data_IF_884312504814
#
_entry.id   IF_884312504814
#
_cell.length_a   1.000
_cell.length_b   1.000
_cell.length_c   1.000
_cell.angle_alpha   90.00
_cell.angle_beta   90.00
_cell.angle_gamma   90.00
#
_symmetry.space_group_name_H-M   'P 1'
#
loop_
_entity.id
_entity.type
_entity.pdbx_description
1 polymer ?
#
# COMPACT_ATOMS: atom_id res chain seq x y z
N UNK A 1 -156.65 -114.26 64.49
CA UNK A 1 -156.92 -114.83 66.08
C UNK A 1 -155.93 -114.12 66.84
N UNK A 2 -155.80 -113.27 67.61
CA UNK A 2 -156.82 -112.63 68.53
C UNK A 2 -156.89 -111.00 67.87
N UNK A 3 -158.38 -110.65 68.20
CA UNK A 3 -158.98 -109.26 68.23
C UNK A 3 -159.11 -109.20 70.00
N UNK A 4 -157.79 -107.93 69.98
CA UNK A 4 -157.84 -107.14 71.09
C UNK A 4 -158.70 -105.82 70.79
N UNK A 5 -159.83 -105.82 71.33
CA UNK A 5 -160.35 -104.50 71.86
C UNK A 5 -159.70 -103.37 71.80
N UNK A 6 -160.40 -102.16 70.87
CA UNK A 6 -160.25 -100.68 71.19
C UNK A 6 -160.04 -99.85 72.50
N UNK A 7 -158.72 -100.15 73.21
CA UNK A 7 -158.59 -99.05 74.71
C UNK A 7 -157.86 -97.94 73.84
N UNK A 8 -158.27 -96.87 74.27
CA UNK A 8 -157.68 -95.31 73.70
C UNK A 8 -156.37 -95.31 73.31
N UNK A 9 -156.28 -95.28 72.08
CA UNK A 9 -154.94 -94.56 71.58
C UNK A 9 -154.98 -93.03 71.82
N UNK A 10 -153.77 -92.41 72.14
CA UNK A 10 -153.89 -91.66 73.14
C UNK A 10 -153.06 -90.25 71.98
N UNK A 11 -153.21 -88.97 72.25
CA UNK A 11 -152.71 -88.08 71.44
C UNK A 11 -151.15 -88.41 71.51
N UNK A 12 -150.29 -88.36 70.40
CA UNK A 12 -148.76 -88.09 70.77
C UNK A 12 -148.37 -86.70 70.71
N UNK A 13 -148.71 -85.71 71.81
CA UNK A 13 -148.54 -84.70 72.18
C UNK A 13 -147.86 -85.11 73.62
N UNK A 14 -146.68 -84.83 73.74
CA UNK A 14 -146.11 -85.16 75.04
C UNK A 14 -147.38 -84.44 75.66
N UNK A 15 -147.45 -85.34 77.30
CA UNK A 15 -148.66 -84.34 78.18
C UNK A 15 -150.77 -84.35 77.66
N UNK A 16 -150.49 -85.17 76.67
CA UNK A 16 -152.25 -85.16 76.33
C UNK A 16 -152.74 -86.58 76.15
N UNK A 17 -153.83 -86.55 76.93
CA UNK A 17 -154.07 -87.81 77.60
C UNK A 17 -155.76 -88.15 76.74
N UNK A 18 -156.03 -87.06 75.59
CA UNK A 18 -157.00 -87.46 74.69
C UNK A 18 -157.32 -88.41 73.28
N UNK A 19 -158.40 -89.39 73.69
CA UNK A 19 -158.59 -90.29 72.48
C UNK A 19 -158.37 -89.77 71.24
N UNK A 20 -157.93 -90.55 69.98
CA UNK A 20 -158.06 -90.27 68.95
C UNK A 20 -159.44 -90.42 68.16
N UNK A 21 -159.72 -89.25 67.37
CA UNK A 21 -161.20 -89.17 66.90
C UNK A 21 -161.37 -90.84 65.61
N UNK A 22 -162.68 -90.75 65.53
CA UNK A 22 -162.72 -92.66 65.31
C UNK A 22 -162.67 -92.20 63.67
N UNK A 23 -162.17 -93.20 62.87
CA UNK A 23 -161.85 -93.12 61.43
C UNK A 23 -163.49 -92.86 60.74
N UNK A 24 -162.64 -92.06 59.50
CA UNK A 24 -164.14 -91.67 58.25
C UNK A 24 -164.52 -92.52 57.41
N UNK A 25 -165.66 -93.22 57.29
CA UNK A 25 -166.38 -93.62 56.82
C UNK A 25 -167.36 -93.42 55.60
N UNK A 26 -167.75 -93.99 54.65
CA UNK A 26 -168.54 -93.40 53.59
C UNK A 26 -170.26 -94.41 53.87
N UNK A 27 -170.91 -93.83 52.75
CA UNK A 27 -171.62 -94.48 52.94
C UNK A 27 -172.42 -95.85 52.80
N UNK A 28 -171.43 -96.61 52.58
CA UNK A 28 -171.41 -98.09 52.18
C UNK A 28 -170.85 -98.54 53.66
N UNK A 29 -170.34 -97.94 54.62
CA UNK A 29 -169.83 -98.68 55.82
C UNK A 29 -168.04 -98.79 55.38
N UNK A 30 -167.36 -97.93 54.05
CA UNK A 30 -166.19 -98.71 53.81
C UNK A 30 -165.57 -97.25 54.30
N UNK A 31 -164.09 -97.75 55.04
CA UNK A 31 -163.19 -96.54 55.66
C UNK A 31 -163.04 -95.68 54.21
N UNK A 32 -163.32 -94.33 54.00
CA UNK A 32 -162.64 -93.42 53.14
C UNK A 32 -160.92 -93.40 53.75
N UNK A 33 -160.23 -93.49 52.52
CA UNK A 33 -159.21 -93.63 52.18
C UNK A 33 -158.58 -92.83 53.37
N UNK A 34 -157.26 -92.97 54.33
CA UNK A 34 -156.34 -91.86 54.70
C UNK A 34 -155.71 -92.03 55.73
N UNK A 35 -154.76 -92.14 56.10
CA UNK A 35 -153.99 -92.22 57.08
C UNK A 35 -154.29 -91.85 58.53
N UNK A 36 -154.07 -92.95 59.08
CA UNK A 36 -154.79 -93.06 60.88
C UNK A 36 -154.32 -91.70 61.25
N UNK A 37 -155.08 -90.48 62.20
CA UNK A 37 -154.22 -89.34 62.26
C UNK A 37 -153.81 -89.72 63.78
N UNK A 38 -152.44 -88.98 64.14
CA UNK A 38 -151.74 -89.37 65.10
C UNK A 38 -152.45 -88.26 66.26
N UNK A 39 -152.98 -87.40 66.41
CA UNK A 39 -153.27 -86.40 66.76
C UNK A 39 -154.72 -86.53 67.49
N UNK A 40 -154.78 -86.00 68.42
CA UNK A 40 -156.74 -85.82 68.84
C UNK A 40 -157.20 -84.44 67.95
N UNK A 41 -156.21 -83.32 67.57
CA UNK A 41 -157.00 -82.72 66.83
C UNK A 41 -155.70 -81.94 65.97
N UNK A 42 -156.04 -80.98 65.20
CA UNK A 42 -155.08 -80.07 63.91
C UNK A 42 -154.28 -79.20 65.03
N UNK A 43 -154.38 -79.10 66.23
CA UNK A 43 -153.93 -78.01 67.27
C UNK A 43 -152.77 -78.81 68.10
N UNK A 44 -152.77 -80.52 68.19
CA UNK A 44 -151.62 -80.80 68.65
C UNK A 44 -150.54 -81.07 68.22
N UNK A 45 -151.31 -81.65 66.46
CA UNK A 45 -150.28 -81.59 65.80
C UNK A 45 -149.23 -80.62 65.51
N UNK A 46 -149.61 -78.94 64.96
CA UNK A 46 -149.48 -78.36 65.13
C UNK A 46 -148.46 -77.80 66.58
N UNK A 47 -148.59 -78.06 67.38
CA UNK A 47 -148.01 -77.87 69.13
C UNK A 47 -146.43 -79.01 69.18
N UNK A 48 -146.54 -80.13 68.20
CA UNK A 48 -145.43 -80.78 68.29
C UNK A 48 -144.36 -80.72 67.43
N UNK A 49 -145.10 -80.25 66.24
CA UNK A 49 -144.51 -79.50 65.64
C UNK A 49 -143.37 -78.51 65.46
N UNK A 50 -143.68 -77.45 66.19
CA UNK A 50 -143.42 -76.13 67.01
C UNK A 50 -142.35 -76.53 68.14
N UNK A 51 -142.55 -77.48 68.80
CA UNK A 51 -141.75 -78.31 70.06
C UNK A 51 -140.53 -78.74 68.99
N UNK A 52 -140.96 -79.31 68.30
CA UNK A 52 -139.66 -80.18 66.98
C UNK A 52 -139.01 -79.24 66.85
N UNK A 53 -139.24 -77.90 65.90
CA UNK A 53 -138.47 -77.03 65.56
C UNK A 53 -137.84 -75.82 66.66
N UNK A 54 -138.65 -76.09 68.22
CA UNK A 54 -137.48 -75.43 68.95
C UNK A 54 -136.27 -75.71 69.02
N UNK A 55 -136.37 -77.28 69.45
CA UNK A 55 -135.57 -78.28 69.65
C UNK A 55 -134.64 -78.19 69.11
N UNK A 56 -134.53 -78.40 67.38
CA UNK A 56 -133.73 -78.60 66.63
C UNK A 56 -133.02 -77.08 66.30
N UNK A 57 -134.01 -75.70 66.73
CA UNK A 57 -132.79 -74.45 66.76
C UNK A 57 -132.18 -74.69 67.72
N UNK A 58 -132.38 -74.90 69.41
CA UNK A 58 -131.70 -74.57 69.99
C UNK A 58 -130.27 -75.41 70.50
N UNK A 59 -130.13 -77.15 69.60
CA UNK A 59 -129.27 -77.86 69.67
C UNK A 59 -128.32 -76.77 68.75
N UNK A 60 -128.63 -75.80 67.55
CA UNK A 60 -127.49 -75.58 67.03
C UNK A 60 -127.11 -73.90 67.55
N UNK A 61 -128.25 -73.13 67.99
CA UNK A 61 -127.80 -71.90 68.10
C UNK A 61 -127.11 -71.69 69.42
N UNK A 62 -127.14 -72.79 70.73
CA UNK A 62 -126.59 -72.60 71.72
C UNK A 62 -124.76 -72.66 71.98
N UNK A 63 -124.89 -74.15 71.23
CA UNK A 63 -122.92 -73.87 70.90
C UNK A 63 -123.05 -72.70 70.60
N UNK A 64 -123.13 -72.19 69.33
CA UNK A 64 -122.91 -71.32 68.63
C UNK A 64 -122.53 -69.46 69.14
N UNK A 65 -123.49 -69.55 70.46
CA UNK A 65 -123.89 -68.79 71.93
C UNK A 65 -122.40 -68.91 72.67
N UNK A 66 -121.94 -69.74 73.00
CA UNK A 66 -120.73 -70.40 73.85
C UNK A 66 -119.64 -69.78 72.68
N UNK A 67 -119.42 -70.33 71.62
CA UNK A 67 -118.42 -70.08 71.07
C UNK A 67 -118.35 -69.25 70.68
N UNK A 68 -119.63 -67.70 70.77
CA UNK A 68 -119.28 -66.58 70.29
C UNK A 68 -118.99 -66.12 71.85
N UNK A 69 -119.19 -66.43 72.91
CA UNK A 69 -118.60 -65.66 74.51
C UNK A 69 -117.56 -65.98 74.51
N UNK A 70 -117.10 -67.09 73.86
CA UNK A 70 -115.70 -67.10 74.23
C UNK A 70 -114.71 -66.65 73.70
N UNK A 71 -115.25 -66.42 72.07
CA UNK A 71 -114.56 -65.43 71.35
C UNK A 71 -114.37 -63.68 71.63
N UNK A 72 -115.86 -63.44 72.47
CA UNK A 72 -115.95 -62.06 73.04
C UNK A 72 -115.26 -61.95 74.30
N UNK A 73 -114.96 -63.31 75.17
CA UNK A 73 -114.13 -62.97 76.05
C UNK A 73 -112.49 -63.25 75.48
N UNK A 74 -111.94 -63.86 74.79
CA UNK A 74 -110.44 -63.95 73.98
C UNK A 74 -110.34 -62.88 73.45
N UNK A 75 -110.76 -62.11 73.14
CA UNK A 75 -110.63 -61.00 72.29
C UNK A 75 -110.04 -59.41 72.79
N UNK A 76 -110.45 -59.50 73.75
CA UNK A 76 -109.88 -58.62 74.71
C UNK A 76 -108.54 -58.93 75.45
N UNK A 77 -108.07 -60.32 75.37
CA UNK A 77 -106.64 -60.78 75.66
C UNK A 77 -105.86 -61.03 74.88
N UNK A 78 -106.27 -61.04 73.81
CA UNK A 78 -105.61 -61.20 72.49
C UNK A 78 -104.90 -60.17 71.74
N UNK A 79 -105.76 -59.09 72.13
CA UNK A 79 -105.42 -57.91 71.33
C UNK A 79 -103.88 -57.10 71.77
N UNK A 80 -104.15 -57.01 73.62
CA UNK A 80 -102.70 -56.54 73.44
C UNK A 80 -101.43 -57.26 73.22
N UNK A 81 -101.45 -58.46 73.01
CA UNK A 81 -100.67 -59.56 72.45
C UNK A 81 -100.47 -59.08 70.69
N UNK A 82 -101.36 -59.21 69.97
CA UNK A 82 -101.39 -58.40 68.38
C UNK A 82 -101.20 -57.22 68.53
N UNK A 83 -100.69 -56.08 69.37
CA UNK A 83 -100.35 -55.02 69.33
C UNK A 83 -99.34 -54.97 69.85
N UNK A 84 -98.57 -55.85 70.89
CA UNK A 84 -97.59 -55.69 71.09
C UNK A 84 -96.66 -56.77 69.98
N UNK A 85 -97.00 -57.80 69.47
CA UNK A 85 -96.14 -58.40 67.97
C UNK A 85 -96.10 -57.14 67.00
N UNK A 86 -97.06 -56.09 67.20
CA UNK A 86 -96.83 -55.75 65.90
C UNK A 86 -96.12 -54.31 66.15
N UNK A 87 -95.59 -53.89 67.13
CA UNK A 87 -94.63 -53.39 67.67
C UNK A 87 -93.87 -53.87 67.79
N UNK A 88 -93.48 -55.00 68.32
CA UNK A 88 -91.73 -55.43 67.52
C UNK A 88 -91.89 -55.57 66.20
N UNK A 89 -92.91 -55.70 65.27
CA UNK A 89 -92.32 -55.68 64.37
C UNK A 89 -91.98 -54.57 63.19
N UNK A 90 -92.92 -53.83 64.21
CA UNK A 90 -92.35 -52.21 63.49
C UNK A 90 -91.26 -52.02 64.29
N UNK A 91 -90.37 -51.99 65.28
CA UNK A 91 -89.23 -52.53 66.26
C UNK A 91 -88.37 -52.61 64.97
N UNK A 92 -88.13 -53.76 64.92
CA UNK A 92 -87.74 -54.72 64.15
C UNK A 92 -87.38 -54.13 62.75
N UNK A 93 -88.68 -53.53 62.21
CA UNK A 93 -88.46 -52.84 60.74
C UNK A 93 -88.24 -51.96 60.86
N UNK A 94 -88.18 -50.48 61.70
CA UNK A 94 -87.47 -49.38 62.04
C UNK A 94 -85.50 -49.33 62.60
N UNK A 95 -85.23 -51.05 63.07
CA UNK A 95 -83.78 -51.31 63.07
C UNK A 95 -83.11 -51.62 61.75
N UNK A 96 -84.12 -52.58 61.20
CA UNK A 96 -83.49 -53.23 59.99
C UNK A 96 -83.60 -52.00 58.58
N UNK A 97 -84.49 -50.91 58.61
CA UNK A 97 -84.35 -50.12 58.15
C UNK A 97 -83.17 -49.16 58.49
N UNK A 98 -82.88 -48.46 59.91
CA UNK A 98 -81.85 -47.60 60.34
C UNK A 98 -80.31 -48.80 59.96
N UNK A 99 -80.30 -49.92 59.79
CA UNK A 99 -79.44 -50.82 59.73
C UNK A 99 -79.00 -50.53 58.45
N UNK A 100 -79.88 -50.87 57.10
CA UNK A 100 -79.81 -50.97 55.97
C UNK A 100 -79.38 -48.95 55.36
N UNK A 101 -79.79 -48.22 56.21
CA UNK A 101 -79.46 -46.49 55.96
C UNK A 101 -78.14 -46.87 56.75
N UNK A 102 -77.55 -47.24 57.43
CA UNK A 102 -76.36 -47.56 58.35
C UNK A 102 -75.05 -47.71 56.88
N UNK A 103 -75.68 -49.02 56.62
CA UNK A 103 -74.92 -49.82 55.32
C UNK A 103 -74.79 -49.12 54.35
N UNK A 104 -76.16 -48.38 53.58
CA UNK A 104 -76.26 -47.51 52.54
C UNK A 104 -74.54 -46.17 52.75
N UNK A 105 -75.42 -45.61 53.32
CA UNK A 105 -73.94 -44.63 53.90
C UNK A 105 -72.47 -45.14 54.41
N UNK A 106 -72.48 -46.16 54.66
CA UNK A 106 -71.16 -46.35 54.45
C UNK A 106 -70.76 -47.04 53.13
N UNK A 107 -71.41 -47.07 52.75
CA UNK A 107 -70.85 -47.74 51.02
C UNK A 107 -70.77 -46.36 50.45
N UNK A 108 -71.47 -45.92 50.60
CA UNK A 108 -71.98 -43.69 50.10
C UNK A 108 -70.37 -43.21 50.19
N UNK A 109 -70.09 -43.46 51.33
CA UNK A 109 -68.64 -42.79 51.80
C UNK A 109 -67.58 -43.88 51.51
N UNK A 110 -67.52 -45.17 51.45
CA UNK A 110 -66.50 -46.02 50.77
C UNK A 110 -66.14 -45.46 49.44
N UNK A 111 -66.87 -45.03 48.64
CA UNK A 111 -67.35 -45.05 47.07
C UNK A 111 -66.79 -43.73 47.38
N UNK A 112 -67.10 -42.75 48.24
CA UNK A 112 -66.64 -41.27 47.84
C UNK A 112 -64.80 -41.44 48.32
N UNK A 113 -64.76 -41.71 49.30
CA UNK A 113 -63.65 -41.98 49.96
C UNK A 113 -62.43 -42.87 48.89
N UNK A 114 -63.10 -43.67 48.14
CA UNK A 114 -62.55 -43.99 46.85
C UNK A 114 -62.18 -43.32 46.03
N UNK A 115 -62.91 -42.50 45.18
CA UNK A 115 -62.86 -41.85 44.48
C UNK A 115 -62.08 -40.63 44.12
N UNK A 116 -61.68 -40.03 45.61
CA UNK A 116 -61.13 -38.58 46.30
C UNK A 116 -59.38 -39.48 46.03
N UNK A 117 -59.40 -40.71 46.23
CA UNK A 117 -58.29 -41.21 46.68
C UNK A 117 -57.85 -41.74 45.04
N UNK A 118 -58.46 -42.02 44.21
CA UNK A 118 -58.19 -42.07 42.81
C UNK A 118 -58.05 -40.61 41.84
N UNK A 119 -58.41 -39.87 42.50
CA UNK A 119 -58.63 -38.36 42.19
C UNK A 119 -56.77 -38.07 42.64
N UNK A 120 -56.70 -38.01 43.99
CA UNK A 120 -55.09 -37.73 44.24
C UNK A 120 -54.28 -38.39 43.96
N UNK A 121 -54.33 -39.89 43.82
CA UNK A 121 -53.30 -40.80 42.35
C UNK A 121 -53.30 -39.84 41.05
N UNK A 122 -54.80 -39.38 40.35
CA UNK A 122 -54.30 -38.34 39.53
C UNK A 122 -53.78 -37.86 39.01
N UNK A 123 -54.03 -36.17 40.28
CA UNK A 123 -53.14 -35.51 40.37
C UNK A 123 -51.64 -35.27 40.96
N UNK A 124 -51.38 -36.42 41.76
CA UNK A 124 -49.63 -37.24 41.78
C UNK A 124 -49.23 -37.19 40.66
N UNK A 125 -49.85 -38.12 40.17
CA UNK A 125 -49.29 -38.69 38.35
C UNK A 125 -48.71 -37.62 37.53
N UNK A 126 -49.91 -36.51 37.70
CA UNK A 126 -49.67 -35.72 36.49
C UNK A 126 -49.20 -34.28 37.16
N UNK A 127 -48.71 -34.20 38.45
CA UNK A 127 -47.34 -33.44 39.12
C UNK A 127 -45.75 -33.74 39.10
N UNK A 128 -46.31 -35.29 38.82
CA UNK A 128 -44.60 -35.86 38.60
C UNK A 128 -44.37 -35.75 37.33
N UNK A 129 -45.30 -35.77 35.96
CA UNK A 129 -45.36 -35.44 34.55
C UNK A 129 -44.89 -34.23 34.46
N UNK A 130 -45.43 -33.10 35.05
CA UNK A 130 -45.19 -32.04 34.75
C UNK A 130 -43.47 -31.45 35.62
N UNK A 131 -43.52 -31.84 36.42
CA UNK A 131 -42.14 -32.58 36.70
C UNK A 131 -40.76 -32.67 35.81
N UNK A 132 -40.96 -34.01 35.36
CA UNK A 132 -40.31 -34.18 34.77
C UNK A 132 -39.78 -33.82 33.42
N UNK A 133 -41.25 -33.36 32.81
CA UNK A 133 -41.02 -32.35 31.51
C UNK A 133 -40.27 -31.26 32.07
N UNK A 134 -40.91 -30.81 32.88
CA UNK A 134 -40.20 -29.16 33.06
C UNK A 134 -38.46 -29.76 33.54
N UNK A 135 -37.57 -30.49 34.28
CA UNK A 135 -36.65 -30.67 34.30
C UNK A 135 -35.97 -31.18 32.57
N UNK A 136 -36.61 -32.07 31.96
CA UNK A 136 -36.41 -32.38 30.59
C UNK A 136 -35.71 -30.88 29.35
N UNK A 137 -36.90 -29.70 29.74
CA UNK A 137 -36.99 -28.56 29.06
C UNK A 137 -35.73 -27.70 29.61
N UNK A 138 -35.05 -27.96 30.75
CA UNK A 138 -34.17 -26.93 31.79
C UNK A 138 -33.23 -27.48 31.45
N UNK A 139 -33.01 -29.23 30.97
CA UNK A 139 -31.65 -29.33 30.58
C UNK A 139 -31.26 -28.62 29.31
N UNK A 140 -32.46 -29.05 28.59
CA UNK A 140 -32.25 -28.59 26.41
C UNK A 140 -32.48 -27.00 26.76
N UNK A 141 -32.81 -25.74 27.27
CA UNK A 141 -32.20 -24.69 27.64
C UNK A 141 -31.10 -24.76 28.16
N UNK A 142 -30.46 -25.36 29.12
CA UNK A 142 -29.28 -24.79 29.56
C UNK A 142 -28.17 -25.53 28.56
N UNK A 143 -28.50 -26.38 27.54
CA UNK A 143 -27.46 -27.20 26.65
C UNK A 143 -27.80 -26.00 25.32
N UNK A 144 -29.08 -25.43 24.86
CA UNK A 144 -29.16 -24.21 24.27
C UNK A 144 -28.31 -23.25 23.92
N UNK A 145 -28.58 -22.63 25.60
CA UNK A 145 -27.76 -21.48 26.17
C UNK A 145 -26.41 -21.66 26.01
N UNK A 146 -25.96 -22.82 26.23
CA UNK A 146 -24.05 -23.25 25.97
C UNK A 146 -23.60 -23.40 24.61
N UNK A 147 -24.58 -23.92 23.91
CA UNK A 147 -24.13 -23.85 22.36
C UNK A 147 -24.77 -22.16 21.63
N UNK A 148 -25.71 -21.80 21.76
CA UNK A 148 -25.64 -20.44 21.26
C UNK A 148 -24.23 -19.40 22.19
N UNK A 149 -23.87 -19.71 23.53
CA UNK A 149 -22.53 -18.98 24.12
C UNK A 149 -21.19 -19.39 23.30
N UNK A 150 -21.01 -20.66 23.09
CA UNK A 150 -20.12 -21.24 22.10
C UNK A 150 -19.88 -20.56 20.85
N UNK A 151 -21.07 -20.34 20.09
CA UNK A 151 -20.92 -19.78 18.94
C UNK A 151 -20.83 -18.65 18.44
N UNK A 152 -21.34 -17.47 19.96
CA UNK A 152 -21.09 -16.08 20.12
C UNK A 152 -19.60 -16.28 20.63
N UNK A 153 -18.97 -16.50 21.23
CA UNK A 153 -17.39 -16.76 21.28
C UNK A 153 -16.56 -16.89 19.93
N UNK A 154 -17.06 -18.45 19.33
CA UNK A 154 -16.48 -18.41 18.14
C UNK A 154 -16.43 -16.97 16.94
N UNK A 155 -17.75 -16.68 16.77
CA UNK A 155 -18.15 -15.60 15.99
C UNK A 155 -17.64 -14.06 16.39
N UNK A 156 -17.12 -14.18 18.27
CA UNK A 156 -16.11 -13.06 18.79
C UNK A 156 -14.71 -12.98 17.97
N UNK A 157 -14.31 -14.48 18.25
CA UNK A 157 -12.87 -14.82 17.76
C UNK A 157 -12.49 -14.67 16.46
N UNK A 158 -13.55 -15.33 15.46
CA UNK A 158 -13.18 -15.00 14.18
C UNK A 158 -13.34 -13.55 13.69
N UNK A 159 -13.80 -12.80 14.27
CA UNK A 159 -14.03 -11.14 13.95
C UNK A 159 -12.88 -10.39 14.83
N UNK A 160 -12.36 -10.66 15.32
CA UNK A 160 -10.99 -10.28 16.32
C UNK A 160 -9.85 -10.51 14.93
N UNK A 161 -9.58 -11.95 14.96
CA UNK A 161 -9.25 -12.69 13.77
C UNK A 161 -8.79 -11.73 12.70
N UNK A 162 -10.36 -11.96 11.81
CA UNK A 162 -10.31 -10.96 10.45
C UNK A 162 -9.65 -9.44 11.20
N UNK A 163 -10.36 -8.51 12.26
CA UNK A 163 -9.83 -7.68 12.37
C UNK A 163 -7.93 -6.94 12.73
N UNK A 164 -7.67 -8.18 13.29
CA UNK A 164 -6.21 -8.56 13.35
C UNK A 164 -5.57 -8.44 11.94
N UNK A 165 -6.34 -8.86 10.91
CA UNK A 165 -5.78 -9.61 9.72
C UNK A 165 -5.84 -8.28 8.66
N UNK A 166 -7.13 -7.33 9.13
CA UNK A 166 -7.69 -6.46 8.24
C UNK A 166 -6.22 -4.95 8.72
N UNK A 167 -5.80 -4.96 9.97
CA UNK A 167 -4.90 -4.17 10.71
C UNK A 167 -3.50 -4.66 9.63
N UNK A 168 -3.31 -5.90 10.08
CA UNK A 168 -1.90 -5.98 9.04
C UNK A 168 -2.15 -5.72 7.76
N UNK A 169 -2.70 -6.25 7.18
CA UNK A 169 -2.88 -5.18 5.59
C UNK A 169 -2.73 -3.88 5.31
N UNK A 170 -3.63 -3.00 6.27
CA UNK A 170 -3.13 -1.73 6.29
C UNK A 170 -1.86 -1.36 7.05
N UNK A 171 -1.06 -1.87 7.38
CA UNK A 171 0.05 -1.84 8.29
C UNK A 171 1.30 -2.18 7.31
N UNK A 172 0.90 -3.06 5.83
CA UNK A 172 1.87 -3.77 4.96
C UNK A 172 1.40 -2.25 4.02
N UNK A 173 0.44 -2.06 3.59
CA UNK A 173 0.29 -0.69 2.89
C UNK A 173 0.86 0.22 3.02
N UNK A 174 0.80 1.11 4.36
CA UNK A 174 1.36 2.05 4.90
C UNK A 174 3.06 1.54 4.58
N UNK A 175 3.39 0.76 5.28
CA UNK A 175 4.52 0.42 4.58
C UNK A 175 5.39 0.46 3.40
N UNK A 176 4.27 0.04 2.48
CA UNK A 176 4.54 -0.19 0.74
C UNK A 176 4.42 1.29 0.23
N UNK A 177 3.50 2.00 0.64
CA UNK A 177 3.53 3.58 0.77
C UNK A 177 4.58 4.34 1.04
N UNK A 178 4.73 4.44 2.34
CA UNK A 178 5.78 4.85 2.59
C UNK A 178 7.58 4.82 1.68
N UNK A 179 7.25 3.45 1.38
CA UNK A 179 8.84 3.03 0.82
C UNK A 179 8.81 3.37 -0.67
N UNK A 180 7.69 3.48 -1.27
CA UNK A 180 7.03 4.26 -2.62
C UNK A 180 7.69 5.93 -2.63
N UNK A 181 6.93 6.54 -1.65
CA UNK A 181 7.19 7.90 -1.09
C UNK A 181 8.66 8.46 -0.96
N UNK A 182 9.56 7.46 -0.18
CA UNK A 182 10.58 7.41 0.03
C UNK A 182 11.99 7.16 -1.50
N UNK A 183 11.67 6.65 -2.21
CA UNK A 183 11.84 5.91 -3.33
C UNK A 183 11.50 7.06 -4.54
N UNK A 184 10.14 8.20 -4.44
CA UNK A 184 10.12 9.26 -5.33
C UNK A 184 11.00 10.39 -4.72
N UNK A 185 10.95 10.54 -3.41
CA UNK A 185 12.39 11.64 -3.34
C UNK A 185 13.36 11.01 -3.17
N UNK A 186 13.81 9.91 -3.17
CA UNK A 186 15.30 9.87 -3.99
C UNK A 186 15.45 10.03 -4.89
N UNK A 187 14.84 9.70 -6.07
CA UNK A 187 14.92 9.89 -7.17
C UNK A 187 15.00 11.11 -7.91
N UNK A 188 14.20 11.97 -7.36
CA UNK A 188 14.01 13.76 -7.45
C UNK A 188 15.05 14.24 -6.67
N UNK A 189 15.75 13.71 -5.69
CA UNK A 189 16.84 14.51 -5.34
C UNK A 189 18.06 13.91 -6.22
N UNK A 190 18.57 12.49 -6.82
CA UNK A 190 19.17 11.87 -7.97
C UNK A 190 19.18 12.71 -8.88
N UNK A 191 17.34 12.98 -9.30
CA UNK A 191 17.98 13.96 -10.86
C UNK A 191 18.12 15.34 -10.59
N UNK A 192 17.93 16.02 -9.60
CA UNK A 192 18.37 17.16 -9.46
C UNK A 192 19.47 17.59 -9.17
N UNK A 193 20.32 16.48 -9.01
CA UNK A 193 21.83 16.00 -8.36
C UNK A 193 22.83 16.28 -9.86
N UNK A 194 22.12 14.87 -10.70
CA UNK A 194 22.31 15.03 -12.12
C UNK A 194 22.22 16.19 -12.98
N UNK A 195 21.41 17.32 -12.71
CA UNK A 195 20.97 18.33 -13.46
C UNK A 195 21.81 19.67 -12.66
N UNK A 196 22.22 19.64 -11.44
CA UNK A 196 23.39 20.39 -11.38
C UNK A 196 24.43 19.81 -11.98
N UNK A 197 25.09 18.54 -12.08
CA UNK A 197 26.07 17.85 -12.26
C UNK A 197 26.14 18.09 -13.95
N UNK A 198 25.10 18.35 -14.64
CA UNK A 198 25.06 18.64 -16.29
C UNK A 198 25.47 19.80 -16.66
N UNK A 199 24.79 20.90 -15.61
CA UNK A 199 25.04 22.84 -15.72
C UNK A 199 26.67 22.78 -15.44
N UNK A 200 27.03 22.06 -14.64
CA UNK A 200 28.44 22.44 -14.42
C UNK A 200 29.24 21.67 -15.61
N UNK A 201 28.98 20.56 -16.13
CA UNK A 201 29.50 20.43 -16.83
C UNK A 201 29.80 21.13 -18.58
N UNK A 202 28.62 21.63 -18.71
CA UNK A 202 28.28 22.73 -19.51
C UNK A 202 29.03 23.60 -19.58
N UNK A 203 28.91 24.47 -18.13
CA UNK A 203 29.76 25.44 -17.67
C UNK A 203 31.32 25.44 -18.17
N UNK A 204 32.13 24.23 -17.53
CA UNK A 204 33.72 24.31 -18.08
C UNK A 204 33.49 23.56 -19.32
N UNK A 205 32.59 23.20 -20.28
CA UNK A 205 32.60 23.34 -21.42
C UNK A 205 32.71 24.22 -22.40
N UNK A 206 31.53 24.90 -21.92
CA UNK A 206 31.51 26.31 -22.59
C UNK A 206 33.23 27.10 -22.01
N UNK A 207 33.63 27.50 -20.75
CA UNK A 207 34.88 27.75 -20.37
C UNK A 207 35.87 27.13 -21.38
N UNK A 208 36.46 25.58 -21.75
CA UNK A 208 37.22 25.18 -22.28
C UNK A 208 36.97 25.95 -23.76
N UNK A 209 35.72 25.94 -24.33
CA UNK A 209 36.02 26.27 -25.73
C UNK A 209 36.16 28.14 -25.50
N UNK A 210 36.19 28.55 -24.52
CA UNK A 210 36.47 30.29 -24.89
C UNK A 210 37.97 30.04 -24.55
N UNK A 211 38.86 29.60 -23.85
CA UNK A 211 40.16 29.23 -23.75
C UNK A 211 40.54 28.88 -24.84
N UNK A 212 39.90 27.72 -25.36
CA UNK A 212 40.32 27.54 -27.25
C UNK A 212 40.38 29.01 -27.87
N UNK A 213 39.15 29.43 -28.03
CA UNK A 213 39.36 30.63 -28.84
C UNK A 213 40.14 31.76 -28.40
N UNK A 214 40.73 31.86 -27.23
CA UNK A 214 42.11 32.96 -26.85
C UNK A 214 42.81 32.66 -27.48
N UNK A 215 43.36 30.85 -27.12
CA UNK A 215 44.49 30.18 -27.88
C UNK A 215 44.48 30.61 -28.93
N UNK A 216 43.64 30.33 -29.67
CA UNK A 216 43.47 30.48 -31.18
C UNK A 216 44.11 31.80 -31.61
N UNK A 217 43.41 33.09 -31.44
CA UNK A 217 43.33 34.15 -31.31
C UNK A 217 45.43 34.72 -30.92
N UNK A 218 45.46 34.41 -30.15
CA UNK A 218 46.97 34.42 -30.05
C UNK A 218 47.81 33.87 -30.76
N UNK A 219 47.53 32.72 -30.91
CA UNK A 219 48.18 31.58 -32.35
C UNK A 219 48.26 32.41 -33.76
N UNK A 220 46.95 33.30 -33.96
CA UNK A 220 46.83 33.68 -34.96
C UNK A 220 47.99 35.52 -35.15
N UNK A 221 47.70 36.09 -33.74
CA UNK A 221 48.51 37.26 -33.02
C UNK A 221 50.17 36.83 -33.38
N UNK A 222 50.76 35.78 -32.95
CA UNK A 222 52.32 35.58 -32.91
C UNK A 222 52.63 35.35 -34.46
N UNK A 223 51.71 34.29 -35.07
CA UNK A 223 51.70 34.09 -36.48
C UNK A 223 52.04 35.35 -37.13
N UNK A 224 51.47 36.57 -37.24
CA UNK A 224 51.46 37.93 -37.78
C UNK A 224 52.72 38.75 -37.18
N UNK A 225 52.69 38.61 -36.29
CA UNK A 225 54.07 39.40 -35.28
C UNK A 225 55.49 38.24 -36.06
N UNK A 226 55.16 37.46 -36.22
CA UNK A 226 56.41 36.65 -36.69
C UNK A 226 57.00 37.04 -38.04
N UNK A 227 55.49 36.53 -39.14
CA UNK A 227 56.03 37.48 -40.36
C UNK A 227 56.10 39.40 -40.54
N UNK A 228 55.53 39.67 -39.78
CA UNK A 228 56.64 41.33 -39.64
C UNK A 228 57.98 41.42 -39.28
N UNK A 229 58.33 40.70 -38.16
CA UNK A 229 59.50 40.14 -38.02
C UNK A 229 60.46 39.25 -38.91
N UNK A 230 60.17 38.47 -39.77
CA UNK A 230 60.55 38.09 -40.70
C UNK A 230 61.10 39.20 -42.02
N UNK A 231 59.75 40.10 -42.73
CA UNK A 231 60.33 40.78 -43.20
C UNK A 231 60.92 41.72 -42.91
N UNK A 232 60.82 42.52 -41.80
CA UNK A 232 62.20 43.41 -41.19
C UNK A 232 63.13 43.30 -41.55
N UNK A 233 63.44 41.82 -40.96
CA UNK A 233 64.86 41.32 -40.90
C UNK A 233 64.93 41.19 -42.49
N UNK A 234 64.10 40.90 -43.21
CA UNK A 234 64.76 41.11 -44.98
C UNK A 234 65.11 42.43 -45.33
N UNK A 235 64.00 43.34 -45.22
CA UNK A 235 64.57 44.34 -45.17
C UNK A 235 65.98 44.99 -44.55
N UNK A 236 66.24 44.63 -43.46
CA UNK A 236 67.29 45.13 -42.40
C UNK A 236 68.41 44.31 -43.08
N UNK A 237 68.47 43.09 -43.87
CA UNK A 237 69.55 42.33 -44.34
C UNK A 237 69.84 42.67 -45.95
N UNK A 238 68.94 43.35 -46.70
CA UNK A 238 68.97 44.19 -47.75
C UNK A 238 69.69 45.43 -47.50
N UNK A 239 69.48 46.10 -46.69
CA UNK A 239 69.83 47.46 -46.37
C UNK A 239 71.32 47.10 -45.96
N UNK A 240 71.44 46.10 -44.96
CA UNK A 240 73.11 45.40 -45.16
C UNK A 240 73.76 44.89 -45.93
N UNK A 241 73.11 44.44 -47.13
CA UNK A 241 73.98 43.97 -47.95
C UNK A 241 74.11 45.14 -48.89
N UNK A 242 73.54 46.12 -49.42
CA UNK A 242 73.77 47.48 -50.05
C UNK A 242 74.74 47.97 -49.39
N UNK A 243 74.72 48.59 -47.87
CA UNK A 243 75.63 49.34 -47.06
C UNK A 243 76.89 49.04 -47.65
N UNK A 244 77.05 47.68 -47.35
CA UNK A 244 78.33 46.87 -47.63
C UNK A 244 78.72 47.00 -49.09
N UNK A 245 77.28 47.01 -50.20
CA UNK A 245 77.97 47.34 -51.89
C UNK A 245 78.86 48.17 -52.11
N UNK A 246 78.10 49.32 -51.07
CA UNK A 246 78.23 50.96 -51.49
C UNK A 246 79.82 50.77 -50.24
N UNK A 247 79.86 50.78 -49.47
CA UNK A 247 81.16 50.60 -48.40
C UNK A 247 82.61 49.61 -49.71
N UNK A 248 82.34 48.39 -50.06
CA UNK A 248 83.51 48.35 -50.82
C UNK A 248 83.45 48.80 -52.27
N UNK A 249 82.25 49.61 -52.99
CA UNK A 249 82.63 50.57 -54.11
C UNK A 249 83.17 51.50 -53.20
N UNK A 250 83.20 52.82 -52.34
CA UNK A 250 84.03 53.57 -51.79
C UNK A 250 85.22 52.91 -51.43
N UNK A 251 85.47 52.17 -51.20
CA UNK A 251 87.04 51.22 -50.90
C UNK A 251 87.90 51.36 -52.37
N UNK A 252 86.94 50.71 -53.53
CA UNK A 252 87.71 50.77 -54.79
C UNK A 252 87.88 52.11 -55.38
N UNK A 253 87.25 52.92 -54.95
CA UNK A 253 87.13 54.59 -55.39
C UNK A 253 88.32 54.95 -54.72
N UNK A 254 88.59 54.91 -53.79
CA UNK A 254 89.75 55.16 -52.93
C UNK A 254 90.88 54.66 -53.39
N UNK A 255 91.33 53.15 -53.84
CA UNK A 255 91.96 52.65 -54.42
C UNK A 255 92.18 53.25 -55.74
N UNK A 256 91.40 53.46 -56.44
CA UNK A 256 91.36 53.74 -57.73
C UNK A 256 91.95 55.39 -57.86
N UNK A 257 91.69 55.99 -56.40
CA UNK A 257 92.33 57.59 -56.36
C UNK A 257 93.74 57.53 -56.05
N UNK A 258 94.01 56.49 -55.04
CA UNK A 258 95.24 56.40 -54.67
C UNK A 258 96.53 56.32 -56.00
N UNK A 259 95.54 55.11 -56.47
CA UNK A 259 96.38 54.56 -57.92
C UNK A 259 96.69 55.69 -59.11
N UNK A 260 95.64 56.79 -58.97
CA UNK A 260 95.75 57.90 -59.69
C UNK A 260 96.36 58.89 -59.20
N UNK A 261 96.71 59.41 -57.82
CA UNK A 261 97.57 60.25 -57.21
C UNK A 261 98.85 59.83 -57.06
N UNK A 262 99.65 57.87 -57.18
CA UNK A 262 100.65 57.98 -57.52
C UNK A 262 101.27 57.72 -58.56
N UNK A 263 100.22 57.33 -60.11
CA UNK A 263 100.26 57.83 -61.44
C UNK A 263 100.89 58.79 -61.08
N UNK A 264 99.87 60.17 -61.24
CA UNK A 264 100.58 61.52 -61.22
C UNK A 264 101.47 61.84 -60.65
N UNK A 265 102.07 61.45 -59.55
CA UNK A 265 103.71 61.52 -58.85
C UNK A 265 104.41 60.97 -59.72
N UNK A 266 104.08 59.98 -60.01
CA UNK A 266 105.40 59.38 -61.17
C UNK A 266 105.25 60.44 -62.11
N UNK A 267 104.38 60.36 -63.23
CA UNK A 267 104.20 61.38 -64.15
C UNK A 267 104.86 62.73 -63.83
N UNK A 268 104.70 63.63 -62.84
CA UNK A 268 105.12 64.71 -62.49
C UNK A 268 106.69 64.29 -61.80
N UNK A 269 107.07 63.42 -61.18
CA UNK A 269 108.80 63.05 -61.24
C UNK A 269 108.91 63.15 -62.48
N UNK A 270 108.50 61.93 -63.55
CA UNK A 270 109.19 61.99 -65.01
C UNK A 270 109.31 63.17 -65.83
N UNK A 271 108.20 63.96 -65.75
CA UNK A 271 108.15 65.44 -66.02
C UNK A 271 109.41 66.19 -65.70
N UNK A 272 109.55 65.89 -64.06
CA UNK A 272 110.68 66.48 -63.78
C UNK A 272 111.82 66.29 -64.00
N UNK A 273 112.23 64.75 -64.06
CA UNK A 273 113.62 64.34 -64.82
C UNK A 273 113.48 64.84 -66.00
N UNK A 274 112.71 64.74 -66.86
CA UNK A 274 113.08 65.16 -68.79
C UNK A 274 113.40 66.74 -68.44
N UNK A 275 112.30 67.63 -67.61
CA UNK A 275 112.74 69.39 -67.42
C UNK A 275 114.60 68.88 -67.02
N UNK A 276 114.81 68.12 -65.93
CA UNK A 276 116.38 68.50 -65.72
C UNK A 276 117.19 67.88 -67.03
N UNK A 277 117.01 67.10 -67.46
CA UNK A 277 117.53 66.37 -68.60
C UNK A 277 117.89 67.43 -69.77
N UNK A 278 116.76 67.98 -70.33
CA UNK A 278 116.65 69.38 -71.11
C UNK A 278 117.99 70.51 -70.55
N UNK A 279 117.65 70.61 -68.89
CA UNK A 279 118.33 71.60 -68.48
C UNK A 279 120.08 71.66 -68.18
N UNK A 280 119.94 70.38 -68.59
CA UNK A 280 121.33 69.62 -68.66
C UNK A 280 122.20 69.69 -69.65
N UNK A 281 121.49 69.36 -70.58
CA UNK A 281 121.65 69.08 -72.38
C UNK A 281 121.88 70.52 -72.48
N UNK A 282 120.54 71.56 -72.26
CA UNK A 282 120.96 72.86 -72.46
C UNK A 282 122.34 73.37 -71.64
N UNK A 283 122.75 73.35 -70.68
CA UNK A 283 123.75 73.65 -70.07
C UNK A 283 125.25 72.96 -71.04
N UNK A 284 125.45 72.11 -70.96
CA UNK A 284 126.06 71.31 -72.11
C UNK A 284 126.25 71.95 -73.88
N UNK A 285 125.03 72.11 -73.82
CA UNK A 285 125.22 73.05 -75.28
C UNK A 285 125.65 74.17 -74.87
N UNK A 286 125.21 74.90 -73.56
CA UNK A 286 125.61 76.33 -73.55
C UNK A 286 127.51 76.06 -73.17
N UNK A 287 128.11 75.14 -72.79
CA UNK A 287 129.43 74.98 -72.66
C UNK A 287 130.20 75.13 -73.71
N UNK A 288 129.59 73.78 -74.41
CA UNK A 288 130.21 73.34 -76.24
C UNK A 288 130.21 75.09 -76.76
N UNK A 289 128.78 75.75 -76.25
CA UNK A 289 129.24 76.86 -77.16
C UNK A 289 130.11 77.73 -76.91
N UNK A 290 130.36 78.40 -75.44
CA UNK A 290 131.48 78.84 -75.19
C UNK A 290 132.85 78.43 -75.19
N UNK A 291 133.04 77.03 -75.19
CA UNK A 291 133.99 76.53 -75.88
C UNK A 291 134.38 76.89 -77.27
N UNK A 292 133.37 76.80 -78.31
CA UNK A 292 133.35 77.00 -79.18
C UNK A 292 134.06 78.46 -79.62
N UNK A 293 133.11 79.08 -78.59
CA UNK A 293 133.18 80.95 -79.05
C UNK A 293 135.02 81.21 -78.41
N UNK A 294 135.12 80.43 -77.22
CA UNK A 294 136.93 81.15 -76.64
C UNK A 294 137.87 80.37 -77.62
N UNK A 295 137.46 79.12 -78.60
CA UNK A 295 138.13 78.81 -79.61
C UNK A 295 138.23 79.98 -80.71
N UNK A 296 137.01 80.18 -81.05
CA UNK A 296 136.92 80.97 -82.40
C UNK A 296 137.93 82.41 -82.22
N UNK A 297 137.76 83.24 -80.55
CA UNK A 297 138.52 83.92 -80.17
C UNK A 297 139.83 83.88 -80.41
N UNK A 298 140.28 82.19 -79.65
CA UNK A 298 141.58 82.00 -79.59
C UNK A 298 142.13 82.29 -81.33
N UNK A 299 141.60 81.61 -81.98
CA UNK A 299 141.97 81.42 -83.61
C UNK A 299 141.86 83.25 -84.29
N UNK A 300 141.14 83.81 -83.70
CA UNK A 300 141.07 84.87 -83.95
C UNK A 300 142.42 85.57 -84.00
N UNK A 301 142.47 85.80 -81.93
CA UNK A 301 143.74 86.63 -81.92
C UNK A 301 145.04 86.05 -82.60
N UNK A 302 144.94 84.33 -82.57
CA UNK A 302 146.31 84.12 -83.34
C UNK A 302 146.21 84.27 -84.79
N UNK A 303 144.71 84.73 -85.33
CA UNK A 303 145.24 84.90 -86.46
C UNK A 303 145.79 86.91 -86.72
N UNK A 304 145.28 86.91 -85.90
CA UNK A 304 145.75 89.07 -85.19
C UNK A 304 147.17 89.22 -85.37
N UNK A 305 147.90 88.34 -84.87
CA UNK A 305 149.44 88.37 -84.28
C UNK A 305 149.93 87.57 -85.56
N UNK A 306 149.62 86.69 -86.19
CA UNK A 306 150.43 85.97 -87.68
C UNK A 306 149.84 87.40 -88.59
N UNK A 307 149.15 88.42 -88.58
CA UNK A 307 148.65 89.28 -89.53
C UNK A 307 149.66 90.41 -89.00
N UNK A 308 150.08 90.64 -87.40
CA UNK A 308 151.04 91.74 -87.14
C UNK A 308 152.19 91.18 -87.71
N UNK A 309 152.81 89.52 -87.46
CA UNK A 309 154.13 89.75 -88.01
C UNK A 309 154.74 89.83 -89.38
N UNK A 310 153.63 89.27 -90.38
CA UNK A 310 153.44 89.29 -91.68
C UNK A 310 153.62 90.85 -91.91
N UNK A 311 153.26 92.02 -91.61
CA UNK A 311 153.61 93.29 -91.61
C UNK A 311 154.81 93.44 -91.06
N UNK A 312 155.17 93.24 -89.89
CA UNK A 312 156.70 93.19 -89.93
C UNK A 312 157.53 92.75 -90.49
N UNK A 313 157.57 91.34 -91.18
CA UNK A 313 159.06 91.13 -91.80
C UNK A 313 158.61 91.86 -93.31
N UNK A 314 157.67 92.62 -93.48
CA UNK A 314 157.49 93.36 -95.02
C UNK A 314 158.35 94.45 -94.79
N UNK A 315 158.11 95.48 -93.19
CA UNK A 315 158.66 96.12 -93.01
C UNK A 315 160.50 96.54 -92.99
N UNK A 316 160.76 95.30 -91.78
CA UNK A 316 162.10 94.58 -92.43
C UNK A 316 162.93 94.23 -93.64
N UNK A 317 161.89 94.60 -94.81
CA UNK A 317 162.50 93.99 -96.03
C UNK A 317 162.70 95.74 -97.21
N UNK A 318 162.37 96.64 -96.47
CA UNK A 318 162.13 97.73 -96.86
C UNK A 318 162.69 98.48 -96.45
N UNK A 319 163.98 98.44 -95.38
CA UNK A 319 164.97 99.12 -94.63
C UNK A 319 166.35 99.42 -95.61
N UNK A 320 166.32 97.84 -96.23
CA UNK A 320 167.60 97.45 -96.69
C UNK A 320 168.96 97.97 -97.61
N UNK A 321 168.30 98.70 -98.63
CA UNK A 321 168.05 98.60 -100.25
C UNK A 321 169.37 100.10 -100.12
N UNK A 322 169.55 100.95 -99.53
CA UNK A 322 170.45 102.40 -99.80
C UNK A 322 171.41 102.58 -98.91
N UNK A 323 172.71 103.34 -98.62
CA UNK A 323 173.91 103.22 -97.94
C UNK A 323 174.39 104.69 -98.52
N UNK A 324 175.70 105.35 -97.81
CA UNK A 324 176.27 105.20 -96.60
C UNK A 324 176.59 106.81 -96.29
N UNK A 325 177.65 106.92 -95.21
CA UNK A 325 178.12 106.30 -94.24
C UNK A 325 178.37 106.71 -92.93
N UNK A 326 179.06 106.87 -91.88
CA UNK A 326 179.84 106.57 -90.59
C UNK A 326 179.64 106.27 -89.31
N UNK A 327 180.76 105.46 -88.86
CA UNK A 327 181.39 105.41 -87.53
C UNK A 327 180.56 105.25 -86.06
N UNK A 328 181.23 104.24 -85.62
CA UNK A 328 181.29 104.61 -83.70
C UNK A 328 180.45 104.21 -82.76
N UNK A 329 180.79 103.14 -82.34
CA UNK A 329 180.40 102.75 -80.52
C UNK A 329 179.13 102.60 -79.82
N UNK A 330 179.24 101.28 -79.11
CA UNK A 330 178.90 101.01 -77.68
C UNK A 330 177.86 101.80 -76.88
N UNK A 331 177.05 100.49 -76.32
CA UNK A 331 176.42 101.00 -75.37
C UNK A 331 174.91 99.74 -74.75
N UNK A 332 175.47 99.36 -73.83
CA UNK A 332 174.56 98.59 -72.66
C UNK A 332 173.49 99.79 -72.20
N UNK A 333 172.41 99.55 -71.19
CA UNK A 333 172.33 98.45 -70.32
C UNK A 333 170.73 98.16 -70.43
N UNK A 334 170.21 96.97 -69.02
CA UNK A 334 169.37 96.70 -68.17
C UNK A 334 167.51 96.54 -67.77
N UNK A 335 167.31 96.09 -67.22
CA UNK A 335 166.58 96.12 -66.09
C UNK A 335 165.04 96.21 -66.33
N UNK A 336 163.88 96.20 -65.69
CA UNK A 336 163.79 94.77 -64.95
C UNK A 336 161.75 95.68 -64.33
N UNK A 337 161.27 94.41 -63.48
CA UNK A 337 160.26 94.20 -62.86
C UNK A 337 158.69 93.88 -63.69
N UNK A 338 157.90 92.72 -63.24
CA UNK A 338 157.29 92.73 -61.52
C UNK A 338 156.21 92.23 -61.58
N UNK A 339 155.69 91.62 -60.48
CA UNK A 339 154.70 91.25 -59.68
C UNK A 339 153.08 90.67 -60.40
N UNK A 340 152.74 89.70 -59.61
CA UNK A 340 151.61 89.33 -58.74
C UNK A 340 150.22 88.72 -59.38
N UNK A 341 149.86 87.59 -58.76
CA UNK A 341 149.08 87.02 -57.61
C UNK A 341 148.10 86.07 -57.97
N UNK A 342 147.64 85.43 -57.06
CA UNK A 342 147.10 84.98 -56.09
C UNK A 342 145.25 84.38 -56.95
N UNK A 343 144.43 83.54 -56.41
CA UNK A 343 144.26 82.22 -55.82
C UNK A 343 143.14 81.67 -55.71
N UNK A 344 143.02 80.51 -55.49
CA UNK A 344 141.90 79.74 -55.41
C UNK A 344 140.56 78.59 -56.24
#
# INVERSE_FOLDING_TARGET
>A
MENGLVEGQICALEGCDNPLPPPAVDEHGRRKGGRPSSYCCKGHADAASRARRAAQTSAIVDPLVEMRRVAEAFGPLAQPLLDSIAELRARLDEAEQGALAQVRQAEEEARAARAEAEDALRRADQAERARDQALVQAREDRSARAEAEKLAERAAAEAEREKREAWAKVAEHERAKGAAEAARLAAEKARDELAEELRAEHARRDQLNAERAAARQEVDQLREELRQSTTELTVLSERLAAARAQLAAAERSVDHAREETTRVRAEAEAQRAQRQEVLDLLAEERTARRVAEARAETLASGLAEARAELAEMRAALAARTAAPPAEEERGEPTGEGGKQGQAG
#
